data_IF_477204418658
#
_entry.id   IF_477204418658
#
_cell.length_a   1.000
_cell.length_b   1.000
_cell.length_c   1.000
_cell.angle_alpha   90.00
_cell.angle_beta   90.00
_cell.angle_gamma   90.00
#
_symmetry.space_group_name_H-M   'P 1'
#
loop_
_entity.id
_entity.type
_entity.pdbx_description
1 polymer ?
#
# COMPACT_ATOMS: atom_id res chain seq x y z
N UNK A 1 -5.04 13.52 -12.85
CA UNK A 1 -6.45 13.92 -13.14
C UNK A 1 -7.09 12.83 -12.31
N UNK A 2 -6.70 11.72 -12.07
CA UNK A 2 -7.31 10.13 -11.12
C UNK A 2 -6.69 10.69 -9.94
N UNK A 3 -5.19 11.14 -9.86
CA UNK A 3 -4.27 10.87 -8.69
C UNK A 3 -5.00 11.71 -7.63
N UNK A 4 -4.85 13.12 -8.73
CA UNK A 4 -4.99 14.21 -7.27
C UNK A 4 -6.67 14.61 -7.26
N UNK A 5 -7.80 13.91 -8.18
CA UNK A 5 -8.93 13.08 -7.02
C UNK A 5 -9.19 12.73 -5.70
N UNK A 6 -8.22 11.74 -6.21
CA UNK A 6 -7.90 10.88 -4.85
C UNK A 6 -7.06 11.72 -3.51
N UNK A 7 -6.73 12.28 -4.15
CA UNK A 7 -5.77 12.84 -2.91
C UNK A 7 -6.85 14.03 -2.24
N UNK A 8 -7.11 14.89 -3.07
CA UNK A 8 -8.33 15.46 -2.88
C UNK A 8 -9.67 15.50 -1.72
N UNK A 9 -9.86 14.10 -2.18
CA UNK A 9 -10.73 13.20 -0.91
C UNK A 9 -10.24 12.92 0.36
N UNK A 10 -9.07 12.69 0.55
CA UNK A 10 -8.06 12.50 2.07
C UNK A 10 -7.88 13.69 2.70
N UNK A 11 -8.71 13.31 3.68
CA UNK A 11 -8.70 14.06 5.12
C UNK A 11 -7.27 14.65 5.48
N UNK A 12 -7.19 16.22 5.32
CA UNK A 12 -6.17 17.04 5.43
C UNK A 12 -5.30 16.69 6.62
N UNK A 13 -6.10 16.27 7.74
CA UNK A 13 -5.23 15.58 8.91
C UNK A 13 -4.61 14.41 8.86
N UNK A 14 -4.72 14.19 7.92
CA UNK A 14 -3.74 12.45 7.76
C UNK A 14 -2.75 12.16 7.71
N UNK A 15 -1.88 13.62 7.21
CA UNK A 15 -0.53 13.32 6.78
C UNK A 15 0.26 12.76 8.04
N UNK A 16 -0.03 12.36 9.27
CA UNK A 16 0.46 11.93 10.56
C UNK A 16 0.57 10.79 10.98
N UNK A 17 -0.66 10.29 10.17
CA UNK A 17 -0.68 9.11 10.84
C UNK A 17 -0.84 7.65 10.41
N UNK A 18 0.51 6.98 10.98
CA UNK A 18 1.04 5.84 10.88
C UNK A 18 0.08 4.84 10.54
N UNK A 19 -1.31 4.85 10.91
CA UNK A 19 -2.08 3.56 10.81
C UNK A 19 -2.78 3.81 9.54
N UNK A 20 -3.19 5.40 8.85
CA UNK A 20 -3.59 5.47 7.47
C UNK A 20 -2.70 4.96 6.38
N UNK A 21 -1.08 5.06 6.36
CA UNK A 21 -0.03 4.82 5.64
C UNK A 21 -0.17 3.03 5.32
N UNK A 22 -0.55 2.35 6.96
CA UNK A 22 0.08 1.20 7.39
C UNK A 22 -1.19 0.56 6.12
N UNK A 23 -2.45 1.33 6.42
CA UNK A 23 -3.68 0.98 6.11
C UNK A 23 -3.71 0.54 3.95
N UNK A 24 -3.46 1.71 3.96
CA UNK A 24 -2.79 1.96 2.38
C UNK A 24 -2.26 0.74 1.70
N UNK A 25 -1.00 1.06 2.88
CA UNK A 25 0.19 -0.30 2.75
C UNK A 25 -0.58 -1.61 2.04
N UNK A 26 -1.41 -1.77 3.24
CA UNK A 26 -2.18 -3.10 3.36
C UNK A 26 -3.03 -3.82 1.93
N UNK A 27 -3.85 -2.74 1.64
CA UNK A 27 -4.75 -2.61 1.05
C UNK A 27 -3.68 -3.04 -0.64
N UNK A 28 -2.74 -1.87 -0.67
CA UNK A 28 -1.80 -2.37 -2.42
C UNK A 28 -1.35 -3.89 -2.13
N UNK A 29 -0.67 -4.24 -0.89
CA UNK A 29 -0.30 -5.42 -1.05
C UNK A 29 -2.21 -6.56 -1.29
N UNK A 30 -2.51 -6.48 -0.57
CA UNK A 30 -3.86 -7.03 -1.41
C UNK A 30 -3.99 -6.99 -2.66
N UNK A 31 -4.12 -5.67 -3.47
CA UNK A 31 -4.18 -5.57 -4.75
C UNK A 31 -3.07 -6.13 -5.61
N UNK A 32 -2.01 -6.12 -5.05
CA UNK A 32 -1.24 -6.99 -5.83
C UNK A 32 -1.36 -8.59 -5.90
N UNK A 33 -1.88 -9.17 -4.51
CA UNK A 33 -2.05 -10.31 -4.37
C UNK A 33 -3.51 -10.90 -5.15
N UNK A 34 -4.45 -9.97 -5.19
CA UNK A 34 -5.27 -10.02 -6.31
C UNK A 34 -4.75 -10.38 -7.81
N UNK A 35 -3.96 -9.13 -8.40
CA UNK A 35 -3.54 -9.44 -9.99
C UNK A 35 -2.46 -10.76 -10.12
N UNK A 36 -1.86 -10.89 -8.95
CA UNK A 36 -0.80 -12.29 -8.99
C UNK A 36 -1.49 -13.37 -9.00
N UNK A 37 -2.39 -13.56 -8.12
CA UNK A 37 -3.40 -14.96 -7.96
C UNK A 37 -4.00 -15.42 -8.26
N UNK A 38 -5.08 -14.59 -8.55
CA UNK A 38 -6.62 -14.16 -9.11
C UNK A 38 -6.58 -14.20 -10.42
N UNK A 39 -6.20 -13.14 -10.87
CA UNK A 39 -5.66 -13.13 -12.24
C UNK A 39 -4.76 -14.19 -12.76
N UNK A 40 -3.45 -14.01 -13.03
CA UNK A 40 -1.88 -14.46 -13.11
C UNK A 40 -2.10 -15.78 -12.68
N UNK A 41 -2.24 -16.24 -11.14
CA UNK A 41 -2.04 -17.53 -10.81
C UNK A 41 -3.32 -18.24 -11.36
N UNK A 42 -4.67 -18.16 -11.49
CA UNK A 42 -5.43 -19.24 -12.04
C UNK A 42 -5.36 -19.32 -13.59
N UNK A 43 -5.06 -18.42 -14.68
CA UNK A 43 -4.72 -18.76 -15.48
C UNK A 43 -3.67 -19.47 -15.91
N UNK A 44 -2.59 -19.57 -15.10
CA UNK A 44 -0.99 -19.52 -15.83
C UNK A 44 -0.27 -21.09 -14.70
N UNK A 45 -0.93 -20.96 -13.63
CA UNK A 45 -0.44 -21.58 -12.28
C UNK A 45 -1.30 -22.02 -11.26
N UNK A 46 -2.71 -22.70 -11.47
CA UNK A 46 -3.46 -22.95 -10.51
C UNK A 46 -3.32 -23.70 -9.60
N UNK A 47 -2.28 -24.33 -9.89
CA UNK A 47 -1.83 -25.72 -8.63
C UNK A 47 -1.54 -24.65 -7.67
N UNK A 48 -0.58 -23.21 -7.57
CA UNK A 48 -0.45 -22.48 -6.69
C UNK A 48 -1.70 -22.00 -5.74
N UNK A 49 -2.27 -22.19 -6.24
CA UNK A 49 -3.83 -21.92 -5.43
C UNK A 49 -4.33 -22.73 -4.55
N UNK A 50 -3.91 -24.51 -4.27
CA UNK A 50 -4.24 -25.54 -3.63
C UNK A 50 -4.00 -24.30 -1.92
N UNK A 51 -3.11 -23.91 -2.03
CA UNK A 51 -3.00 -23.34 -0.17
C UNK A 51 -3.85 -22.13 0.20
N UNK A 52 -3.71 -22.01 1.00
CA UNK A 52 -5.22 -21.41 2.22
C UNK A 52 -5.01 -20.09 1.59
N UNK A 53 -5.98 -19.27 0.55
CA UNK A 53 -6.02 -17.90 0.21
C UNK A 53 -6.13 -17.22 0.88
N UNK A 54 -6.47 -16.87 2.15
CA UNK A 54 -6.58 -16.09 3.03
C UNK A 54 -5.48 -15.80 4.04
N UNK A 55 -4.47 -16.81 4.27
CA UNK A 55 -3.37 -16.65 4.67
C UNK A 55 -2.43 -16.11 4.16
N UNK A 56 -2.43 -16.55 2.37
CA UNK A 56 -1.72 -16.25 1.41
C UNK A 56 -2.13 -14.27 1.56
N UNK A 57 -3.37 -13.83 1.75
CA UNK A 57 -3.88 -12.58 1.49
C UNK A 57 -3.35 -12.08 2.74
N UNK A 58 -3.72 -12.65 3.74
CA UNK A 58 -2.56 -11.42 4.74
C UNK A 58 -1.67 -11.47 4.80
N UNK A 59 -0.57 -12.49 4.78
CA UNK A 59 0.80 -12.60 4.46
C UNK A 59 1.34 -11.14 3.23
N UNK A 60 0.79 -11.40 2.00
CA UNK A 60 1.05 -10.58 1.15
C UNK A 60 0.71 -8.71 1.63
N UNK A 61 -0.58 -8.54 2.61
CA UNK A 61 -0.74 -7.52 2.96
C UNK A 61 0.35 -6.89 4.58
N UNK A 62 0.95 -8.05 4.95
CA UNK A 62 1.67 -7.42 6.58
C UNK A 62 3.11 -7.95 5.79
N UNK A 63 3.50 -8.74 4.61
CA UNK A 63 4.89 -8.97 4.57
C UNK A 63 5.51 -8.04 3.55
N UNK A 64 4.35 -7.60 2.65
CA UNK A 64 4.61 -6.84 1.30
C UNK A 64 4.36 -5.23 1.45
N UNK A 65 2.57 -5.33 1.62
CA UNK A 65 2.20 -4.18 1.70
C UNK A 65 2.70 -3.10 2.77
N UNK A 66 2.72 -3.74 4.04
CA UNK A 66 3.28 -2.96 5.26
C UNK A 66 4.46 -2.43 5.02
N UNK A 67 5.29 -3.02 4.72
CA UNK A 67 7.27 -2.59 4.58
C UNK A 67 6.94 -1.87 3.11
N UNK A 68 6.53 -1.60 2.11
CA UNK A 68 6.07 -0.95 1.12
C UNK A 68 5.52 0.78 1.83
N UNK A 69 4.66 0.20 2.03
CA UNK A 69 3.95 1.34 2.89
C UNK A 69 4.93 2.84 3.55
N UNK A 70 5.87 1.81 4.22
CA UNK A 70 6.57 2.55 5.44
C UNK A 70 7.70 3.12 4.83
N UNK A 71 8.52 2.42 3.72
CA UNK A 71 9.38 2.65 2.64
C UNK A 71 9.35 3.88 2.55
N UNK A 72 7.68 4.05 1.75
CA UNK A 72 7.32 5.26 0.45
C UNK A 72 6.83 5.88 1.91
N UNK A 73 6.69 6.18 3.18
CA UNK A 73 6.58 7.20 4.34
C UNK A 73 8.06 7.68 4.48
N UNK A 74 8.99 7.03 4.46
CA UNK A 74 10.37 7.66 4.67
C UNK A 74 11.05 8.25 3.11
N UNK A 75 10.45 7.77 1.99
CA UNK A 75 10.76 8.46 1.10
C UNK A 75 9.72 10.11 1.15
N UNK A 76 8.61 10.37 1.45
CA UNK A 76 7.95 11.31 1.64
C UNK A 76 8.54 12.16 2.38
N UNK A 77 9.28 11.52 3.54
CA UNK A 77 9.26 12.48 4.86
C UNK A 77 10.74 13.18 4.47
N UNK A 78 11.31 12.62 3.85
CA UNK A 78 13.13 13.10 3.14
C UNK A 78 12.95 14.19 2.23
N UNK A 79 11.50 14.45 1.05
CA UNK A 79 11.31 14.91 0.06
C UNK A 79 10.43 16.61 0.93
N UNK A 80 10.21 16.73 2.58
CA UNK A 80 9.11 17.43 2.55
C UNK A 80 10.23 18.78 2.56
N UNK A 81 9.93 19.53 2.56
CA UNK A 81 10.72 20.73 2.57
C UNK A 81 10.96 21.69 3.81
N UNK A 82 12.19 21.77 4.10
CA UNK A 82 12.48 22.70 5.22
C UNK A 82 12.17 23.44 5.31
N UNK A 83 11.11 24.10 6.95
CA UNK A 83 10.25 24.89 7.04
C UNK A 83 11.69 26.28 6.89
N UNK A 84 11.11 27.40 6.20
CA UNK A 84 12.22 28.37 5.97
C UNK A 84 11.82 29.18 7.34
N UNK A 85 12.77 29.97 8.15
CA UNK A 85 12.34 29.94 9.43
C UNK A 85 12.31 31.41 8.98
N UNK A 86 10.90 31.69 9.71
CA UNK A 86 9.92 33.28 9.63
C UNK A 86 11.08 33.71 11.00
N UNK A 87 11.04 35.33 10.24
CA UNK A 87 11.63 36.39 10.66
C UNK A 87 10.90 36.78 11.82
#
# INVERSE_FOLDING_TARGET
VVYALLDAMLPLDGRGRWEFQAAVGMLFGIFVWLVNFQLLGRGYFPWFLSVPQFLQIVWHAVFLGLPMALLFTAAERRRAPVPEPTP
#
